data_IF_483574626869
#
_entry.id   IF_483574626869
#
_cell.length_a   1.000
_cell.length_b   1.000
_cell.length_c   1.000
_cell.angle_alpha   90.00
_cell.angle_beta   90.00
_cell.angle_gamma   90.00
#
_symmetry.space_group_name_H-M   'P 1'
#
loop_
_entity.id
_entity.type
_entity.pdbx_description
1 polymer ?
#
# COMPACT_ATOMS: atom_id res chain seq x y z
N UNK A 1 16.20 8.73 -23.00
CA UNK A 1 16.26 6.65 -21.53
C UNK A 1 17.54 6.91 -20.83
N UNK A 2 17.63 5.75 -19.52
CA UNK A 2 18.80 5.77 -18.91
C UNK A 2 19.46 5.31 -19.60
N UNK A 3 21.03 5.36 -19.36
CA UNK A 3 21.98 3.72 -20.27
C UNK A 3 21.51 2.78 -19.11
N UNK A 4 22.09 1.28 -19.40
CA UNK A 4 21.72 0.41 -19.12
C UNK A 4 22.23 0.22 -17.84
N UNK A 5 23.76 0.48 -17.76
CA UNK A 5 24.50 0.86 -16.73
C UNK A 5 23.90 1.70 -15.26
N UNK A 6 23.15 2.77 -15.93
CA UNK A 6 22.73 3.46 -14.91
C UNK A 6 21.63 2.96 -14.18
N UNK A 7 21.20 2.71 -14.87
CA UNK A 7 19.71 1.77 -14.49
C UNK A 7 19.91 0.65 -13.79
N UNK A 8 21.14 -0.03 -13.84
CA UNK A 8 21.70 -1.27 -13.11
C UNK A 8 22.20 -0.98 -12.14
N UNK A 9 22.49 -0.19 -11.55
CA UNK A 9 23.16 1.00 -10.04
C UNK A 9 22.05 1.17 -9.42
N UNK A 10 21.03 1.74 -9.82
CA UNK A 10 19.70 2.12 -9.70
C UNK A 10 18.91 1.16 -9.04
N UNK A 11 18.81 -0.02 -9.40
CA UNK A 11 17.96 -0.82 -8.98
C UNK A 11 18.98 -1.58 -7.62
N UNK A 12 20.05 -1.94 -7.96
CA UNK A 12 20.84 -2.33 -7.12
C UNK A 12 20.49 -1.56 -5.76
N UNK A 13 20.92 -0.55 -5.83
CA UNK A 13 20.71 0.57 -4.69
C UNK A 13 18.91 0.59 -4.35
N UNK A 14 17.99 0.46 -4.86
CA UNK A 14 16.61 0.73 -4.51
C UNK A 14 16.38 -0.73 -4.03
N UNK A 15 17.49 -2.04 -4.04
CA UNK A 15 17.14 -3.52 -3.27
C UNK A 15 18.10 -3.29 -2.28
N UNK A 16 18.98 -3.11 -2.13
CA UNK A 16 20.07 -2.39 -0.95
C UNK A 16 19.02 -2.21 0.05
N UNK A 17 18.55 -0.68 -0.10
CA UNK A 17 17.66 -0.25 0.70
C UNK A 17 16.19 -0.81 0.98
N UNK A 18 15.98 -1.92 0.57
CA UNK A 18 14.85 -2.89 0.59
C UNK A 18 13.56 -2.23 0.32
N UNK A 19 13.81 -1.23 -1.24
CA UNK A 19 12.27 -0.51 -1.14
C UNK A 19 11.77 -1.22 -2.42
N UNK A 20 12.75 -2.17 -3.24
CA UNK A 20 12.08 -3.27 -4.15
C UNK A 20 13.13 -4.75 -3.98
N UNK A 21 12.34 -5.49 -4.28
CA UNK A 21 13.01 -7.03 -4.08
C UNK A 21 13.50 -7.56 -5.64
N UNK A 22 14.57 -7.64 -6.46
CA UNK A 22 15.27 -8.27 -7.34
C UNK A 22 14.95 -9.68 -7.56
N UNK A 23 14.12 -9.94 -9.15
CA UNK A 23 14.37 -11.43 -9.45
C UNK A 23 15.13 -11.26 -10.58
N UNK A 24 16.30 -11.80 -10.24
CA UNK A 24 17.78 -12.54 -10.83
C UNK A 24 17.58 -13.67 -11.74
N UNK A 25 17.90 -13.80 -13.19
CA UNK A 25 17.80 -14.70 -13.86
C UNK A 25 19.09 -15.10 -14.35
N UNK A 26 19.26 -16.23 -15.09
CA UNK A 26 20.25 -16.47 -15.45
C UNK A 26 21.23 -15.63 -16.45
N UNK A 27 20.48 -15.04 -17.43
CA UNK A 27 20.40 -13.84 -18.45
C UNK A 27 20.45 -12.42 -17.77
N UNK A 28 20.43 -12.12 -16.40
CA UNK A 28 20.78 -10.79 -16.19
C UNK A 28 19.13 -10.66 -15.17
N UNK A 29 19.16 -9.59 -15.03
CA UNK A 29 17.79 -9.19 -14.58
C UNK A 29 17.06 -9.34 -14.88
N UNK A 30 15.63 -10.09 -14.41
CA UNK A 30 14.57 -10.37 -14.85
C UNK A 30 13.43 -9.30 -14.91
N UNK A 31 12.31 -9.54 -13.61
CA UNK A 31 11.42 -8.77 -12.61
C UNK A 31 11.76 -7.95 -11.25
N UNK A 32 11.05 -7.12 -10.95
CA UNK A 32 11.07 -6.37 -9.59
C UNK A 32 9.73 -6.36 -9.04
N UNK A 33 9.62 -6.26 -7.71
CA UNK A 33 8.31 -5.94 -7.11
C UNK A 33 8.95 -4.99 -5.99
N UNK A 34 7.75 -4.13 -6.20
CA UNK A 34 7.85 -2.86 -5.04
C UNK A 34 7.54 -3.62 -3.63
N UNK A 35 8.24 -3.15 -2.57
CA UNK A 35 8.01 -3.65 -0.97
C UNK A 35 7.21 -2.65 -0.20
N UNK A 36 6.24 -3.25 0.36
CA UNK A 36 5.98 -2.36 1.35
C UNK A 36 6.53 -0.94 1.40
N UNK A 37 7.56 -1.39 2.32
CA UNK A 37 8.35 -0.27 2.49
C UNK A 37 8.70 0.74 1.56
N UNK A 38 9.10 0.11 0.19
CA UNK A 38 8.96 1.15 -1.05
C UNK A 38 7.92 1.79 -1.42
N UNK A 39 6.85 0.84 -1.20
CA UNK A 39 5.29 1.81 -1.67
C UNK A 39 5.26 2.53 -0.66
N UNK A 40 5.59 2.63 0.85
CA UNK A 40 5.32 3.38 1.74
C UNK A 40 6.14 4.42 1.86
N UNK A 41 7.41 4.33 1.52
CA UNK A 41 8.33 5.43 1.24
C UNK A 41 7.47 6.71 0.39
N UNK A 42 7.55 5.98 -0.99
CA UNK A 42 7.24 6.75 -2.39
C UNK A 42 5.95 7.44 -2.01
N UNK A 43 5.14 6.67 -1.50
CA UNK A 43 3.43 7.52 -1.05
C UNK A 43 3.52 8.80 -0.06
N UNK A 44 4.41 8.06 1.07
CA UNK A 44 4.38 9.57 1.95
C UNK A 44 5.70 10.74 1.56
N UNK A 45 6.76 10.53 0.19
CA UNK A 45 7.51 11.27 -0.52
C UNK A 45 6.78 12.26 -1.27
N UNK A 46 6.31 11.27 -2.44
CA UNK A 46 6.16 11.83 -3.37
C UNK A 46 4.58 12.20 -3.93
N UNK A 47 3.34 11.85 -2.32
CA UNK A 47 1.91 12.39 -2.68
C UNK A 47 1.57 12.87 -1.77
N UNK A 48 1.43 14.29 -2.10
CA UNK A 48 1.10 15.31 -0.86
C UNK A 48 0.08 15.19 0.58
N UNK A 49 -0.69 14.41 -0.39
CA UNK A 49 -1.86 14.39 0.33
C UNK A 49 -2.12 13.00 0.83
N UNK A 50 -1.16 12.26 1.48
CA UNK A 50 -1.15 10.96 1.84
C UNK A 50 -1.47 11.18 3.24
N UNK A 51 -1.51 11.36 3.95
CA UNK A 51 -1.91 11.44 5.29
C UNK A 51 -2.81 11.82 5.45
N UNK A 52 -3.92 12.69 4.36
CA UNK A 52 -5.41 12.73 4.33
C UNK A 52 -6.14 11.20 4.15
N UNK A 53 -5.39 11.00 2.58
CA UNK A 53 -5.50 9.90 2.00
C UNK A 53 -6.05 8.54 2.96
N UNK A 54 -5.21 8.98 4.09
CA UNK A 54 -5.10 7.04 5.41
C UNK A 54 -6.55 7.80 5.60
N UNK A 55 -6.67 9.28 6.53
CA UNK A 55 -7.44 10.09 7.38
C UNK A 55 -8.77 9.62 6.89
N UNK A 56 -8.92 9.85 5.38
CA UNK A 56 -10.13 9.73 4.36
C UNK A 56 -10.65 8.08 4.57
N UNK A 57 -10.11 7.18 4.28
CA UNK A 57 -9.93 5.69 4.27
C UNK A 57 -10.65 5.25 6.22
N UNK A 58 -9.84 6.14 6.36
CA UNK A 58 -10.21 5.56 8.07
C UNK A 58 -11.50 5.85 8.45
N UNK A 59 -11.39 7.41 8.21
CA UNK A 59 -13.05 7.66 8.35
C UNK A 59 -14.24 6.34 7.18
N UNK A 60 -14.27 6.15 6.10
CA UNK A 60 -14.65 5.45 5.54
C UNK A 60 -15.07 4.04 6.14
N UNK A 61 -13.91 3.54 6.62
CA UNK A 61 -14.12 2.13 7.25
C UNK A 61 -14.92 2.50 8.95
N UNK A 62 -14.26 3.09 9.93
CA UNK A 62 -15.24 3.69 10.93
C UNK A 62 -16.81 4.34 10.30
N UNK A 63 -16.58 5.72 10.07
CA UNK A 63 -18.27 6.16 10.04
C UNK A 63 -18.98 5.49 8.87
N UNK A 64 -18.69 5.51 7.57
CA UNK A 64 -19.62 4.91 6.27
C UNK A 64 -19.76 3.30 6.70
N UNK A 65 -18.98 2.55 7.66
CA UNK A 65 -18.71 1.18 7.79
C UNK A 65 -18.89 0.52 5.93
N UNK A 66 -17.57 0.97 5.85
CA UNK A 66 -17.43 0.66 4.39
C UNK A 66 -16.16 -0.48 4.82
N UNK A 67 -16.86 -2.17 4.11
CA UNK A 67 -15.59 -3.16 4.58
C UNK A 67 -15.24 -3.91 3.62
N UNK A 68 -14.44 -2.95 2.35
CA UNK A 68 -14.36 -3.70 1.05
C UNK A 68 -13.18 -2.56 0.50
N UNK A 69 -12.19 -3.44 -0.28
CA UNK A 69 -11.29 -2.04 -0.92
C UNK A 69 -12.10 -1.75 -1.91
N UNK A 70 -12.95 -2.29 -3.05
CA UNK A 70 -13.57 -1.69 -4.12
C UNK A 70 -14.54 -0.79 -2.97
N UNK A 71 -15.41 -1.21 -2.68
CA UNK A 71 -16.29 0.29 -2.09
C UNK A 71 -15.40 1.46 -1.37
N UNK A 72 -14.49 0.99 -0.62
CA UNK A 72 -13.71 2.27 0.19
C UNK A 72 -12.95 3.12 -1.48
N UNK A 73 -12.07 2.53 -2.88
CA UNK A 73 -11.72 2.78 -3.84
C UNK A 73 -12.79 4.32 -4.49
N UNK A 74 -14.47 3.43 -4.69
CA UNK A 74 -15.46 4.47 -5.34
C UNK A 74 -15.81 5.82 -4.16
N UNK A 75 -15.81 5.12 -3.20
CA UNK A 75 -15.66 6.48 -1.97
C UNK A 75 -14.70 7.59 -1.82
N UNK A 76 -13.57 6.97 -1.81
CA UNK A 76 -12.29 8.00 -1.56
C UNK A 76 -12.14 8.08 -2.76
N UNK A 77 -12.45 7.98 -4.03
CA UNK A 77 -11.22 7.87 -5.37
C UNK A 77 -10.11 8.10 -5.27
N UNK A 78 -9.70 7.00 -5.01
CA UNK A 78 -7.82 6.99 -4.67
C UNK A 78 -7.94 5.68 -6.13
N UNK A 79 -6.60 5.24 -6.45
CA UNK A 79 -6.59 3.79 -7.06
C UNK A 79 -6.38 2.88 -6.30
N UNK A 80 -6.93 1.76 -6.55
CA UNK A 80 -6.73 0.63 -5.84
C UNK A 80 -5.56 -0.09 -5.29
N UNK A 81 -4.76 -0.12 -5.49
CA UNK A 81 -3.46 -0.06 -5.25
C UNK A 81 -3.16 1.07 -3.70
N UNK A 82 -3.35 2.31 -3.64
CA UNK A 82 -3.12 2.97 -2.84
C UNK A 82 -4.53 2.28 -1.79
N UNK A 83 -5.66 2.15 -2.38
CA UNK A 83 -6.45 1.70 -1.11
C UNK A 83 -5.59 0.28 -0.21
N UNK A 84 -5.62 -0.29 -0.93
CA UNK A 84 -5.22 -1.64 -0.78
C UNK A 84 -3.54 -1.44 0.36
N UNK A 85 -2.68 -0.81 0.06
CA UNK A 85 -1.71 -0.42 0.77
C UNK A 85 -1.64 0.24 2.31
N UNK A 86 -2.81 0.97 2.01
CA UNK A 86 -3.67 1.76 3.37
C UNK A 86 -3.81 0.53 4.32
N UNK A 87 -4.87 0.08 3.46
CA UNK A 87 -5.54 -1.23 4.60
C UNK A 87 -4.52 -2.27 5.15
N UNK A 88 -3.48 -2.25 3.98
CA UNK A 88 -2.06 -3.25 4.78
C UNK A 88 -1.32 -2.42 5.72
N UNK A 89 -1.19 -1.27 6.07
CA UNK A 89 -0.40 -0.21 7.00
C UNK A 89 -1.64 -0.18 8.17
N UNK A 90 -2.54 -0.03 8.24
CA UNK A 90 -3.73 -0.58 9.02
C UNK A 90 -3.77 -1.62 9.64
N UNK A 91 -3.56 -2.57 8.93
CA UNK A 91 -3.68 -4.35 9.93
C UNK A 91 -2.07 -4.34 10.57
N UNK A 92 -0.86 -4.04 9.61
CA UNK A 92 0.06 -4.28 10.05
C UNK A 92 0.26 -3.31 11.53
N UNK A 93 -0.31 -2.50 11.67
CA UNK A 93 -0.19 -1.17 13.49
C UNK A 93 -1.82 -2.28 14.04
N UNK A 94 -2.21 -2.88 13.51
CA UNK A 94 -3.48 -3.67 14.40
C UNK A 94 -4.78 -2.77 14.01
N UNK A 95 -4.83 -2.10 13.84
CA UNK A 95 -6.34 -1.39 13.66
C UNK A 95 -7.21 -1.79 12.73
N UNK A 96 -7.08 -2.86 11.77
CA UNK A 96 -8.23 -4.11 10.94
C UNK A 96 -7.16 -5.43 11.13
N UNK A 97 -8.50 -6.21 10.90
CA UNK A 97 -8.21 -7.45 10.16
C UNK A 97 -8.87 -7.83 8.75
N UNK A 98 -7.99 -8.14 7.88
CA UNK A 98 -8.75 -8.65 6.45
C UNK A 98 -8.41 -9.76 5.99
N UNK A 99 -9.69 -9.86 4.81
CA UNK A 99 -9.06 -11.45 4.19
C UNK A 99 -9.07 -11.06 3.04
N UNK A 100 -7.95 -11.14 1.98
CA UNK A 100 -7.45 -11.25 0.64
C UNK A 100 -8.33 -12.76 -0.33
N UNK A 101 -9.02 -12.40 -1.27
CA UNK A 101 -9.48 -12.87 -2.43
C UNK A 101 -9.04 -12.84 -3.55
N UNK A 102 -9.11 -14.13 -4.06
CA UNK A 102 -8.74 -14.41 -5.69
C UNK A 102 -9.03 -13.08 -6.55
N UNK A 103 -9.78 -12.77 -6.33
CA UNK A 103 -10.40 -11.54 -7.17
C UNK A 103 -10.01 -10.46 -7.22
N UNK A 104 -8.69 -9.88 -6.27
CA UNK A 104 -8.24 -8.96 -6.01
C UNK A 104 -9.47 -8.11 -4.42
N UNK A 105 -10.38 -8.70 -4.16
CA UNK A 105 -11.28 -8.32 -3.19
C UNK A 105 -10.17 -7.95 -1.92
N UNK A 106 -10.19 -7.20 -1.13
CA UNK A 106 -10.08 -7.08 0.01
C UNK A 106 -11.35 -6.94 1.26
N UNK A 107 -11.14 -7.88 2.19
CA UNK A 107 -12.17 -7.28 3.06
C UNK A 107 -11.96 -7.36 4.20
N UNK A 108 -12.77 -6.53 4.92
CA UNK A 108 -12.70 -6.13 6.50
C UNK A 108 -13.12 -7.05 7.34
N UNK A 109 -12.96 -7.90 8.35
CA UNK A 109 -13.91 -8.41 8.73
C UNK A 109 -13.94 -8.40 10.78
N UNK A 110 -12.73 -7.54 11.02
CA UNK A 110 -12.14 -6.57 12.38
C UNK A 110 -11.56 -5.15 12.31
N UNK A 111 -12.02 -4.42 12.81
CA UNK A 111 -11.24 -3.40 13.39
C UNK A 111 -11.37 -2.94 15.26
N UNK A 112 -10.37 -2.71 15.14
CA UNK A 112 -9.50 -2.31 16.82
C UNK A 112 -10.79 -1.65 17.48
N UNK A 113 -11.14 -1.38 18.73
CA UNK A 113 -11.69 -0.15 19.21
C UNK A 113 -10.81 0.90 19.14
N UNK A 114 -9.48 1.03 19.50
CA UNK A 114 -9.05 1.98 19.80
C UNK A 114 -9.05 2.59 18.37
N UNK A 115 -9.06 1.97 16.95
CA UNK A 115 -9.56 3.09 15.61
C UNK A 115 -10.54 3.94 15.67
N UNK A 116 -11.86 3.18 16.25
CA UNK A 116 -12.93 3.57 16.38
C UNK A 116 -12.84 5.00 17.34
N UNK A 117 -12.31 4.99 18.72
CA UNK A 117 -12.01 6.01 19.19
C UNK A 117 -11.42 7.55 19.00
N UNK A 118 -10.18 7.28 17.78
CA UNK A 118 -9.60 8.48 17.22
C UNK A 118 -10.37 9.18 16.66
N UNK A 119 -11.67 8.78 16.22
CA UNK A 119 -12.46 9.71 15.08
C UNK A 119 -13.96 9.61 15.35
N UNK A 120 -14.29 9.70 16.98
CA UNK A 120 -14.97 10.31 17.78
C UNK A 120 -15.04 11.44 18.29
#
# INVERSE_FOLDING_TARGET
MLPEGELKESLDMLEHYGLIKLHRTLQGWGSYNITFLGMNTFLQTYVPDYGQIIEDITIAIVNKRLDDNFSLQQDVNRPIVVINHVLDLLEKNGHIKQVKMLDGRSKIYYIAPTLKRKLK
#
